data_IF_416402223681
#
_entry.id   IF_416402223681
#
_cell.length_a   1.000
_cell.length_b   1.000
_cell.length_c   1.000
_cell.angle_alpha   90.00
_cell.angle_beta   90.00
_cell.angle_gamma   90.00
#
_symmetry.space_group_name_H-M   'P 1'
#
loop_
_entity.id
_entity.type
_entity.pdbx_description
1 polymer ?
#
# COMPACT_ATOMS: atom_id res chain seq x y z
N UNK A 1 9.86 12.83 -27.38
CA UNK A 1 9.45 11.20 -26.92
C UNK A 1 8.06 11.96 -26.41
N UNK A 2 7.28 11.76 -26.33
CA UNK A 2 5.92 11.86 -25.74
C UNK A 2 6.25 11.64 -23.66
N UNK A 3 5.26 11.95 -23.48
CA UNK A 3 5.25 12.54 -21.79
C UNK A 3 3.95 12.07 -21.35
N UNK A 4 4.17 10.31 -21.67
CA UNK A 4 3.63 9.25 -21.25
C UNK A 4 3.74 9.00 -19.89
N UNK A 5 3.93 9.62 -18.74
CA UNK A 5 3.92 8.81 -16.89
C UNK A 5 2.73 8.83 -17.09
N UNK A 6 1.82 9.50 -16.95
CA UNK A 6 0.50 9.19 -16.16
C UNK A 6 -0.48 8.49 -17.07
N UNK A 7 -0.11 8.48 -18.54
CA UNK A 7 -0.70 7.66 -19.37
C UNK A 7 -0.36 5.76 -18.22
N UNK A 8 0.79 5.95 -17.57
CA UNK A 8 1.39 4.67 -17.30
C UNK A 8 0.63 4.77 -15.83
N UNK A 9 0.91 5.57 -15.46
CA UNK A 9 0.30 5.79 -14.24
C UNK A 9 -1.57 5.27 -14.27
N UNK A 10 -1.89 5.71 -14.84
CA UNK A 10 -3.48 5.12 -15.32
C UNK A 10 -3.54 3.98 -15.28
N UNK A 11 -2.75 2.94 -15.81
CA UNK A 11 -2.48 1.24 -16.09
C UNK A 11 -3.05 0.96 -14.69
N UNK A 12 -2.38 1.50 -13.73
CA UNK A 12 -2.79 0.75 -12.31
C UNK A 12 -4.12 0.22 -11.97
N UNK A 13 -5.07 0.25 -12.69
CA UNK A 13 -6.41 0.09 -12.22
C UNK A 13 -6.23 -1.09 -13.47
N UNK A 14 -5.62 -1.52 -14.10
CA UNK A 14 -5.72 -3.14 -15.10
C UNK A 14 -4.55 -3.97 -14.28
N UNK A 15 -4.36 -3.72 -13.03
CA UNK A 15 -3.41 -4.73 -12.62
C UNK A 15 -4.11 -5.07 -11.42
N UNK A 16 -4.70 -6.15 -11.26
CA UNK A 16 -5.73 -7.56 -10.30
C UNK A 16 -4.87 -7.43 -9.01
N UNK A 17 -5.21 -7.46 -7.73
CA UNK A 17 -4.07 -8.14 -6.78
C UNK A 17 -4.74 -9.20 -6.36
N UNK A 18 -3.87 -10.30 -5.65
CA UNK A 18 -4.42 -11.50 -5.12
C UNK A 18 -4.40 -12.86 -6.16
N UNK A 19 -4.21 -12.03 -7.23
CA UNK A 19 -4.52 -13.25 -8.47
C UNK A 19 -4.25 -14.42 -8.44
N UNK A 20 -3.71 -14.72 -7.35
CA UNK A 20 -3.83 -16.82 -7.01
C UNK A 20 -4.46 -16.59 -5.86
N UNK A 21 -5.93 -16.08 -5.77
CA UNK A 21 -6.76 -16.26 -4.71
C UNK A 21 -7.98 -15.72 -5.20
N UNK A 22 -9.25 -16.55 -4.77
CA UNK A 22 -10.60 -15.98 -5.33
C UNK A 22 -11.04 -14.99 -4.61
N UNK A 23 -11.11 -13.95 -5.10
CA UNK A 23 -11.50 -12.79 -4.37
C UNK A 23 -12.94 -12.91 -4.76
N UNK A 24 -13.69 -12.47 -3.36
CA UNK A 24 -15.54 -12.18 -3.46
C UNK A 24 -15.23 -10.64 -3.99
N UNK A 25 -14.52 -9.60 -3.36
CA UNK A 25 -14.57 -8.28 -3.76
C UNK A 25 -12.77 -8.10 -4.72
N UNK A 26 -13.09 -8.10 -5.94
CA UNK A 26 -11.72 -7.73 -6.60
C UNK A 26 -11.18 -6.47 -6.28
N UNK A 27 -9.70 -6.11 -6.18
CA UNK A 27 -9.09 -5.55 -6.02
C UNK A 27 -8.08 -4.87 -6.82
N UNK A 28 -7.83 -3.93 -7.23
CA UNK A 28 -6.71 -3.17 -8.31
C UNK A 28 -5.44 -2.65 -7.73
N UNK A 29 -4.70 -2.39 -8.29
CA UNK A 29 -3.29 -1.48 -7.51
C UNK A 29 -3.57 -0.43 -7.41
N UNK A 30 -4.76 0.28 -8.47
CA UNK A 30 -4.93 2.01 -7.73
C UNK A 30 -5.62 2.06 -6.86
N UNK A 31 -7.40 1.04 -6.91
CA UNK A 31 -7.75 1.25 -5.18
C UNK A 31 -7.04 1.18 -3.94
N UNK A 32 -6.13 -0.27 -4.19
CA UNK A 32 -5.16 -0.19 -3.20
C UNK A 32 -4.15 0.63 -2.70
N UNK A 33 -3.71 1.58 -3.74
CA UNK A 33 -2.59 2.43 -3.56
C UNK A 33 -3.33 4.03 -2.96
N UNK A 34 -4.60 4.30 -3.52
CA UNK A 34 -5.37 4.78 -2.88
C UNK A 34 -5.17 4.65 -1.40
N UNK A 35 -5.73 3.61 -0.91
CA UNK A 35 -6.33 3.06 1.20
C UNK A 35 -4.84 3.23 1.50
N UNK A 36 -3.70 2.42 0.57
CA UNK A 36 -2.42 2.49 1.25
C UNK A 36 -2.63 4.24 1.62
N UNK A 37 -2.55 5.40 0.52
CA UNK A 37 -2.33 7.07 0.75
C UNK A 37 -3.18 7.05 2.04
N UNK A 38 -4.30 6.66 1.61
CA UNK A 38 -5.40 7.70 3.08
C UNK A 38 -4.60 6.97 5.10
N UNK A 39 -4.35 5.50 4.75
CA UNK A 39 -3.78 4.73 5.63
C UNK A 39 -2.34 5.69 6.36
N UNK A 40 -1.41 5.61 5.24
CA UNK A 40 0.10 6.53 5.63
C UNK A 40 0.08 8.07 6.02
N UNK A 41 -0.96 8.57 5.71
CA UNK A 41 -1.76 10.45 5.76
C UNK A 41 -1.76 10.13 7.01
N UNK A 42 -2.72 9.35 7.72
CA UNK A 42 -3.39 8.36 8.78
C UNK A 42 -2.17 8.37 10.01
N UNK A 43 -1.34 7.82 9.57
CA UNK A 43 0.15 6.91 10.44
C UNK A 43 0.94 8.30 10.43
N UNK A 44 1.16 9.28 9.33
CA UNK A 44 2.12 10.37 9.72
C UNK A 44 1.40 11.30 10.34
N UNK A 45 -0.06 11.65 10.89
CA UNK A 45 -0.71 13.02 11.65
C UNK A 45 -0.90 12.13 12.79
N UNK A 46 -0.68 10.51 13.16
CA UNK A 46 -0.60 10.12 14.48
C UNK A 46 0.77 10.31 15.14
N UNK A 47 1.96 9.58 14.18
CA UNK A 47 3.34 9.97 14.39
C UNK A 47 3.58 11.54 14.81
N UNK A 48 3.08 12.39 14.16
CA UNK A 48 3.26 13.66 14.63
C UNK A 48 2.78 14.18 15.79
N UNK A 49 1.18 14.29 15.85
CA UNK A 49 0.17 15.00 16.46
C UNK A 49 0.35 14.25 17.76
N UNK A 50 0.39 12.50 17.98
CA UNK A 50 -0.12 11.48 19.11
C UNK A 50 1.46 11.26 19.60
N UNK A 51 2.66 11.10 18.79
CA UNK A 51 3.70 10.69 19.45
C UNK A 51 4.57 11.47 19.18
N UNK A 52 4.62 13.00 18.89
CA UNK A 52 5.18 13.94 18.42
C UNK A 52 6.56 14.02 18.00
N UNK A 53 6.55 13.46 16.89
CA UNK A 53 7.96 13.01 16.26
C UNK A 53 7.79 13.54 14.72
N UNK A 54 8.56 14.44 13.95
CA UNK A 54 8.69 15.36 13.33
C UNK A 54 8.54 13.63 11.38
N UNK A 55 7.47 14.70 11.15
CA UNK A 55 7.01 13.64 10.30
C UNK A 55 5.91 14.47 9.33
N UNK A 56 6.16 14.64 8.09
CA UNK A 56 5.31 15.06 7.19
C UNK A 56 3.62 14.34 6.09
N UNK A 57 2.93 13.70 6.95
CA UNK A 57 1.43 13.46 6.54
C UNK A 57 1.71 13.32 5.13
N UNK A 58 1.64 14.63 4.64
CA UNK A 58 1.06 14.69 2.88
C UNK A 58 2.46 13.92 2.04
N UNK A 59 3.79 14.61 2.77
CA UNK A 59 4.92 13.56 2.03
C UNK A 59 4.84 12.04 2.37
N UNK A 60 3.89 11.64 3.11
CA UNK A 60 3.77 9.79 3.30
C UNK A 60 2.61 9.20 2.19
N UNK A 61 1.75 10.13 1.86
CA UNK A 61 0.50 9.94 1.44
C UNK A 61 0.66 9.99 -0.32
N UNK A 62 1.71 11.14 -0.82
CA UNK A 62 2.47 11.44 -1.39
C UNK A 62 3.51 10.23 -2.10
N UNK A 63 3.51 9.44 -1.29
CA UNK A 63 5.15 8.48 -1.66
C UNK A 63 4.17 7.32 -1.98
N UNK A 64 2.93 7.03 -0.74
CA UNK A 64 2.25 5.81 -1.01
C UNK A 64 1.29 5.78 -2.75
N UNK A 65 1.24 6.82 -2.80
CA UNK A 65 0.26 6.65 -4.11
C UNK A 65 0.64 6.36 -5.07
N UNK A 66 2.13 6.66 -5.10
CA UNK A 66 3.45 5.58 -6.39
C UNK A 66 4.12 4.89 -5.91
N UNK A 67 3.88 3.57 -4.56
CA UNK A 67 4.94 3.02 -4.14
C UNK A 67 4.19 1.63 -5.13
N UNK A 68 3.79 1.39 -5.55
CA UNK A 68 3.35 0.02 -6.46
C UNK A 68 3.45 0.51 -7.69
N UNK A 69 3.82 1.41 -7.89
CA UNK A 69 3.75 2.15 -9.62
C UNK A 69 5.18 1.15 -10.55
N UNK A 70 5.83 1.38 -9.91
CA UNK A 70 6.94 -0.18 -10.89
C UNK A 70 5.83 -1.32 -11.44
N UNK A 71 4.96 -1.99 -10.70
CA UNK A 71 4.33 -2.97 -10.95
C UNK A 71 3.29 -2.78 -12.32
N UNK A 72 3.62 -1.63 -13.00
CA UNK A 72 2.62 -1.12 -14.62
C UNK A 72 3.62 -1.76 -15.43
N UNK A 73 4.73 -2.37 -15.13
CA UNK A 73 5.71 -2.78 -15.74
C UNK A 73 5.87 -3.98 -15.66
N UNK A 74 5.90 -4.89 -14.56
CA UNK A 74 6.55 -5.52 -14.07
C UNK A 74 4.97 -6.66 -13.82
N UNK A 75 3.65 -6.24 -13.42
CA UNK A 75 2.61 -7.25 -12.80
C UNK A 75 2.66 -7.08 -11.29
N UNK A 76 1.49 -7.22 -11.02
CA UNK A 76 1.89 -7.95 -9.01
C UNK A 76 2.07 -9.28 -9.03
N UNK A 77 3.61 -9.44 -8.49
CA UNK A 77 4.10 -10.70 -8.37
C UNK A 77 3.63 -11.42 -7.14
N UNK A 78 2.80 -12.30 -6.69
CA UNK A 78 2.46 -13.00 -5.33
C UNK A 78 3.38 -13.11 -4.50
N UNK A 79 3.07 -12.76 -3.12
CA UNK A 79 4.29 -12.69 -2.07
C UNK A 79 4.84 -13.56 -2.07
N UNK A 80 4.21 -15.06 -1.79
CA UNK A 80 5.42 -16.50 -2.09
C UNK A 80 6.00 -16.66 -2.82
N UNK A 81 6.09 -15.93 -4.08
CA UNK A 81 7.50 -16.29 -4.99
C UNK A 81 8.35 -15.20 -4.66
N UNK A 82 7.75 -13.82 -4.74
CA UNK A 82 8.47 -12.58 -4.27
C UNK A 82 9.56 -12.92 -3.21
N UNK A 83 9.27 -13.75 -1.94
CA UNK A 83 9.78 -14.06 -1.15
C UNK A 83 10.68 -15.10 -1.08
N UNK A 84 10.83 -16.03 -2.25
CA UNK A 84 10.92 -17.29 -1.95
C UNK A 84 12.36 -17.82 -1.83
N UNK A 85 13.40 -17.45 -2.39
CA UNK A 85 14.47 -16.66 -2.17
C UNK A 85 15.22 -15.56 -2.16
N UNK A 86 16.69 -15.38 -1.29
CA UNK A 86 17.34 -14.16 -1.19
C UNK A 86 17.35 -14.05 -2.58
N UNK A 87 17.73 -15.00 -3.54
CA UNK A 87 18.30 -14.60 -5.12
C UNK A 87 17.14 -13.68 -6.16
N UNK A 88 15.85 -14.52 -5.62
CA UNK A 88 14.82 -14.13 -6.41
C UNK A 88 14.32 -12.52 -6.02
N UNK A 89 14.69 -12.57 -4.77
CA UNK A 89 14.06 -11.34 -3.77
C UNK A 89 14.90 -10.48 -4.50
N UNK A 90 16.39 -10.20 -4.72
CA UNK A 90 17.06 -9.58 -5.12
C UNK A 90 16.74 -8.93 -6.72
N UNK A 91 17.04 -10.39 -7.29
CA UNK A 91 16.72 -10.20 -8.76
C UNK A 91 15.27 -9.38 -9.03
N UNK A 92 14.37 -9.51 -8.27
CA UNK A 92 13.32 -8.93 -8.56
C UNK A 92 13.09 -7.43 -8.33
N UNK A 93 13.63 -7.08 -7.08
CA UNK A 93 14.25 -5.58 -6.34
C UNK A 93 14.61 -4.77 -7.40
N UNK A 94 15.70 -5.35 -8.35
CA UNK A 94 16.68 -5.01 -9.16
C UNK A 94 15.27 -4.64 -10.82
N UNK A 95 14.87 -5.51 -10.79
CA UNK A 95 13.75 -5.15 -11.92
C UNK A 95 12.84 -3.88 -11.92
N UNK A 96 12.04 -4.48 -10.21
CA UNK A 96 11.37 -2.79 -9.86
C UNK A 96 12.06 -1.23 -9.76
N UNK A 97 13.43 -1.35 -9.63
CA UNK A 97 14.33 -0.43 -9.87
C UNK A 97 14.20 0.04 -11.45
N UNK A 98 14.46 -0.53 -12.69
CA UNK A 98 14.14 -0.51 -13.64
C UNK A 98 13.20 -0.21 -14.26
N UNK A 99 12.33 -0.60 -13.84
CA UNK A 99 10.96 -0.39 -14.09
C UNK A 99 10.44 1.36 -13.51
N UNK A 100 10.78 1.35 -12.18
CA UNK A 100 11.04 2.78 -11.58
C UNK A 100 11.67 4.04 -12.60
N UNK A 101 12.99 3.52 -12.75
CA UNK A 101 13.48 4.31 -13.91
C UNK A 101 13.18 4.43 -15.19
N UNK A 102 12.07 3.28 -15.35
CA UNK A 102 11.78 3.63 -17.23
C UNK A 102 10.89 4.61 -16.99
N UNK A 103 9.67 4.46 -16.04
CA UNK A 103 8.59 5.34 -15.67
C UNK A 103 8.93 6.54 -15.55
N UNK A 104 9.85 7.06 -14.57
CA UNK A 104 10.47 8.50 -14.68
C UNK A 104 11.24 8.79 -15.87
N UNK A 105 11.92 8.01 -16.63
CA UNK A 105 12.27 8.61 -17.98
C UNK A 105 11.33 9.20 -18.94
N UNK A 106 9.71 8.53 -18.67
CA UNK A 106 8.60 9.18 -19.63
C UNK A 106 7.77 10.45 -19.04
N UNK A 107 8.87 11.55 -17.88
CA UNK A 107 8.27 12.83 -17.44
C UNK A 107 9.54 13.78 -18.04
N UNK A 108 8.97 14.77 -18.22
CA UNK A 108 9.78 16.16 -18.62
C UNK A 108 10.89 16.25 -17.68
N UNK A 109 12.15 16.15 -18.48
CA UNK A 109 13.47 16.47 -17.43
C UNK A 109 13.10 17.07 -16.23
N UNK A 110 12.80 18.27 -16.03
CA UNK A 110 12.59 19.52 -15.06
C UNK A 110 11.39 18.98 -14.20
N UNK A 111 10.40 17.78 -14.20
CA UNK A 111 9.90 17.37 -13.37
C UNK A 111 10.17 15.94 -12.74
N UNK A 112 11.38 15.70 -13.11
CA UNK A 112 11.82 13.88 -12.42
C UNK A 112 12.21 14.36 -11.61
N UNK A 113 13.06 15.20 -11.08
CA UNK A 113 13.39 15.36 -9.69
C UNK A 113 12.08 15.23 -8.33
N UNK A 114 11.34 15.89 -8.58
CA UNK A 114 10.25 15.69 -7.72
C UNK A 114 9.18 14.53 -7.60
N UNK A 115 9.38 14.00 -8.73
CA UNK A 115 8.93 12.45 -8.98
C UNK A 115 9.51 11.31 -8.51
N UNK A 116 11.47 11.48 -8.19
CA UNK A 116 11.90 10.41 -8.24
C UNK A 116 11.89 9.74 -6.87
N UNK A 117 12.15 10.75 -5.96
CA UNK A 117 11.77 10.12 -4.04
C UNK A 117 9.76 9.29 -4.04
N UNK A 118 9.18 9.56 -4.89
CA UNK A 118 8.12 9.05 -4.53
C UNK A 118 8.04 7.45 -5.54
N UNK A 119 8.76 7.72 -6.55
CA UNK A 119 9.15 6.19 -7.26
C UNK A 119 10.36 5.64 -6.39
N UNK A 120 10.91 5.78 -5.76
CA UNK A 120 11.86 5.01 -4.86
C UNK A 120 11.79 5.18 -3.85
N UNK A 121 10.51 5.03 -3.30
CA UNK A 121 10.14 5.31 -1.51
C UNK A 121 11.53 5.03 -0.69
N UNK A 122 12.34 6.20 -1.20
CA UNK A 122 13.52 6.94 -0.26
C UNK A 122 12.73 7.52 1.01
N UNK A 123 11.41 8.32 1.10
CA UNK A 123 11.01 9.15 2.18
C UNK A 123 10.10 8.22 2.69
N UNK A 124 9.72 8.09 3.93
CA UNK A 124 8.89 7.55 5.08
C UNK A 124 8.38 6.12 4.95
N UNK A 125 9.80 5.64 4.23
CA UNK A 125 9.47 4.07 3.20
C UNK A 125 8.44 2.61 5.28
N UNK A 126 9.18 3.46 5.76
CA UNK A 126 8.79 2.52 7.00
C UNK A 126 7.05 2.67 7.47
N UNK A 127 6.84 3.69 7.22
CA UNK A 127 5.17 4.44 7.36
C UNK A 127 4.45 3.85 6.24
N UNK A 128 5.18 4.02 4.53
CA UNK A 128 4.43 3.71 3.63
C UNK A 128 4.18 2.05 3.59
N UNK A 129 5.15 1.31 3.71
CA UNK A 129 4.76 -0.19 4.33
C UNK A 129 4.38 -0.60 5.26
N UNK A 130 4.14 0.08 6.25
CA UNK A 130 3.26 -0.13 7.31
C UNK A 130 1.89 0.40 7.06
N UNK A 131 1.31 1.05 6.60
CA UNK A 131 0.52 1.65 5.75
C UNK A 131 -0.24 0.46 4.58
N UNK A 132 0.99 -0.06 3.71
CA UNK A 132 0.47 -1.04 2.49
C UNK A 132 -0.03 -3.14 3.70
N UNK A 133 0.36 -2.64 4.35
CA UNK A 133 0.38 -3.87 5.24
C UNK A 133 -1.02 -3.66 6.21
N UNK A 134 -1.59 -2.55 6.79
CA UNK A 134 -2.68 -2.45 7.01
C UNK A 134 -3.91 -2.70 5.54
N UNK A 135 -3.31 -1.94 4.91
CA UNK A 135 -4.85 -1.95 3.79
C UNK A 135 -4.68 -3.87 3.33
N UNK A 136 -3.74 -4.41 3.02
CA UNK A 136 -3.16 -5.39 2.97
C UNK A 136 -4.21 -6.50 3.77
N UNK A 137 -4.12 -6.10 5.47
CA UNK A 137 -5.08 -6.61 6.46
C UNK A 137 -6.65 -6.43 6.43
N UNK A 138 -6.80 -4.97 6.38
CA UNK A 138 -8.42 -4.74 6.00
C UNK A 138 -8.99 -5.49 4.72
N UNK A 139 -8.52 -5.70 3.64
CA UNK A 139 -8.58 -6.87 3.20
C UNK A 139 -9.14 -8.09 3.00
N UNK A 140 -8.12 -8.15 3.74
CA UNK A 140 -8.30 -9.90 4.29
C UNK A 140 -9.83 -10.14 5.00
N UNK A 141 -9.84 -8.85 5.98
CA UNK A 141 -11.19 -8.63 7.06
C UNK A 141 -12.34 -8.60 6.54
N UNK A 142 -12.61 -7.68 5.51
CA UNK A 142 -13.23 -7.42 4.09
C UNK A 142 -14.00 -9.27 3.83
N UNK A 143 -13.31 -9.62 2.74
CA UNK A 143 -13.18 -10.88 2.39
C UNK A 143 -13.59 -11.89 3.23
N UNK A 144 -13.15 -12.23 4.61
CA UNK A 144 -13.84 -13.29 5.85
C UNK A 144 -15.42 -12.93 5.86
N UNK A 145 -15.47 -11.65 5.93
CA UNK A 145 -17.35 -11.02 6.30
C UNK A 145 -17.64 -10.77 5.03
N UNK A 146 -17.28 -11.34 3.86
CA UNK A 146 -17.76 -11.64 2.82
C UNK A 146 -17.97 -13.26 2.63
N UNK A 147 -17.37 -14.32 3.65
CA UNK A 147 -17.62 -15.57 3.57
C UNK A 147 -16.80 -16.36 2.75
N UNK A 148 -15.78 -15.45 2.34
CA UNK A 148 -14.44 -16.14 2.00
C UNK A 148 -13.08 -16.56 2.73
N UNK A 149 -13.42 -17.61 3.18
CA UNK A 149 -12.52 -18.27 4.03
C UNK A 149 -10.78 -18.38 3.08
N UNK A 150 -10.42 -18.57 1.70
CA UNK A 150 -9.70 -18.17 1.79
C UNK A 150 -8.65 -17.33 2.05
N UNK A 151 -9.14 -16.08 2.51
CA UNK A 151 -8.10 -15.13 3.25
C UNK A 151 -7.82 -15.40 4.74
N UNK A 152 -8.42 -16.56 5.49
CA UNK A 152 -8.17 -16.89 6.36
C UNK A 152 -6.29 -16.87 7.11
N UNK A 153 -6.15 -17.57 6.66
CA UNK A 153 -4.67 -17.87 6.18
C UNK A 153 -3.76 -16.45 6.58
N UNK A 154 -3.78 -15.94 5.38
CA UNK A 154 -3.04 -14.15 4.86
C UNK A 154 -3.32 -13.58 6.02
N UNK A 155 -5.18 -13.00 6.34
CA UNK A 155 -5.23 -12.66 7.89
C UNK A 155 -4.53 -12.47 8.90
N UNK A 156 -4.59 -14.09 9.78
CA UNK A 156 -4.07 -14.30 10.34
C UNK A 156 -1.92 -14.20 10.65
N UNK A 157 -1.64 -14.21 9.34
CA UNK A 157 -0.35 -13.90 9.21
C UNK A 157 -0.38 -12.02 8.85
N UNK A 158 -0.70 -11.27 8.40
CA UNK A 158 -0.54 -10.02 8.50
C UNK A 158 -0.65 -9.32 9.64
N UNK A 159 -1.57 -9.90 10.40
CA UNK A 159 -2.12 -9.52 12.09
C UNK A 159 -1.07 -9.33 12.55
N UNK A 160 -0.52 -11.27 12.34
CA UNK A 160 0.43 -11.38 13.30
C UNK A 160 2.26 -10.28 13.31
N UNK A 161 2.05 -9.97 12.01
CA UNK A 161 2.95 -9.04 11.49
C UNK A 161 2.78 -7.67 11.98
N UNK A 162 1.62 -7.26 12.01
CA UNK A 162 1.27 -5.94 12.40
C UNK A 162 1.22 -5.72 14.06
N UNK A 163 1.09 -6.61 14.54
CA UNK A 163 0.83 -6.60 16.01
C UNK A 163 2.51 -6.28 16.61
N UNK A 164 3.47 -7.01 15.68
CA UNK A 164 4.60 -7.43 15.87
C UNK A 164 5.53 -6.37 15.48
N UNK A 165 4.72 -5.09 14.69
CA UNK A 165 5.44 -4.01 14.30
C UNK A 165 5.63 -2.90 15.15
N UNK A 166 7.02 -2.22 15.18
CA UNK A 166 8.20 -1.53 16.52
C UNK A 166 7.37 -0.21 15.81
N UNK A 167 6.20 0.23 15.58
CA UNK A 167 5.89 1.50 15.07
C UNK A 167 4.64 1.87 16.00
N UNK A 168 4.93 2.40 16.81
CA UNK A 168 3.77 3.16 17.77
C UNK A 168 2.41 3.72 17.18
N UNK A 169 2.82 4.66 15.92
CA UNK A 169 1.60 5.23 15.23
C UNK A 169 0.75 3.73 14.61
N UNK A 170 1.53 2.27 14.47
CA UNK A 170 0.87 1.25 13.85
C UNK A 170 -0.27 0.84 14.97
N UNK A 171 0.60 0.47 16.30
CA UNK A 171 -0.57 -0.30 16.95
C UNK A 171 -1.33 0.70 17.74
N UNK A 172 -1.19 2.05 17.27
CA UNK A 172 -2.56 2.95 17.91
C UNK A 172 -3.45 3.03 16.62
N UNK A 173 -3.16 2.70 15.64
CA UNK A 173 -4.12 2.71 14.23
C UNK A 173 -4.79 0.92 14.52
N UNK A 174 -4.05 -0.04 14.99
CA UNK A 174 -4.56 -1.24 14.59
C UNK A 174 -5.69 -1.32 16.17
N UNK A 175 -5.17 -0.71 17.00
CA UNK A 175 -5.96 -0.43 18.60
C UNK A 175 -7.15 0.51 18.39
N UNK A 176 -7.10 1.43 17.60
CA UNK A 176 -8.27 2.80 17.79
C UNK A 176 -9.34 2.21 15.60
N UNK A 177 -8.55 1.77 15.16
CA UNK A 177 -9.14 2.27 13.59
C UNK A 177 -9.63 1.27 13.09
N UNK A 178 -9.21 0.01 13.47
CA UNK A 178 -9.09 -1.79 12.71
C UNK A 178 -10.24 -1.94 13.28
N UNK A 179 -10.74 -2.12 14.60
CA UNK A 179 -12.58 -2.80 15.37
C UNK A 179 -13.15 -2.12 14.54
N UNK A 180 -13.26 -0.44 13.66
CA UNK A 180 -14.43 -0.49 13.08
C UNK A 180 -14.63 -0.82 11.49
N UNK A 181 -13.54 -2.02 11.08
CA UNK A 181 -13.84 -2.33 10.03
C UNK A 181 -14.41 -3.82 10.05
N UNK A 182 -14.94 -4.44 11.24
CA UNK A 182 -15.96 -5.15 11.44
C UNK A 182 -17.10 -4.75 12.02
N UNK A 183 -17.75 -3.97 11.47
CA UNK A 183 -18.82 -2.84 11.81
C UNK A 183 -19.78 -2.89 10.38
N UNK A 184 -20.83 -3.28 10.19
CA UNK A 184 -21.94 -2.79 9.17
C UNK A 184 -21.99 -1.18 9.42
N UNK A 185 -22.15 -1.24 7.92
CA UNK A 185 -22.83 0.76 7.97
C UNK A 185 -23.17 1.18 8.93
N UNK A 186 -24.48 0.79 9.38
CA UNK A 186 -25.67 0.75 10.47
C UNK A 186 -25.05 0.87 12.21
N UNK A 187 -24.01 0.29 12.29
CA UNK A 187 -23.33 0.33 13.20
C UNK A 187 -21.94 0.85 13.33
N UNK A 188 -21.61 1.63 12.62
CA UNK A 188 -20.49 2.46 12.50
C UNK A 188 -21.19 3.64 12.84
N UNK A 189 -22.83 3.86 13.24
CA UNK A 189 -23.84 5.27 13.63
C UNK A 189 -23.34 6.29 12.38
N UNK A 190 -25.19 6.86 12.77
CA UNK A 190 -24.87 8.19 11.64
C UNK A 190 -24.25 9.13 12.23
N UNK A 191 -23.42 9.64 11.22
CA UNK A 191 -22.65 11.03 12.28
C UNK A 191 -23.90 12.08 11.78
N UNK A 192 -23.84 12.02 13.53
CA UNK A 192 -24.68 13.10 14.08
C UNK A 192 -24.10 14.37 13.89
N UNK A 193 -25.53 15.19 13.24
CA UNK A 193 -24.84 16.66 12.57
C UNK A 193 -24.40 17.65 13.95
#
# INVERSE_FOLDING_TARGET
MSDNFFAYIYRMRYIERWSLMRNALPENIQEHSHMVAVIAHALGVIRRDVFHTDCDPNACAAAALYHDASEILTGDLPTPIKYYNPAIKNAYKQVEEIACQKLLATLPAELRPAFQPLLTEAAYRDIVKAADKLSAYIKCIEERRAGNDEFLSAEKQTRCVLEQNPLPEVQYFMAHFIPAFELTLDELGTIEE
#
